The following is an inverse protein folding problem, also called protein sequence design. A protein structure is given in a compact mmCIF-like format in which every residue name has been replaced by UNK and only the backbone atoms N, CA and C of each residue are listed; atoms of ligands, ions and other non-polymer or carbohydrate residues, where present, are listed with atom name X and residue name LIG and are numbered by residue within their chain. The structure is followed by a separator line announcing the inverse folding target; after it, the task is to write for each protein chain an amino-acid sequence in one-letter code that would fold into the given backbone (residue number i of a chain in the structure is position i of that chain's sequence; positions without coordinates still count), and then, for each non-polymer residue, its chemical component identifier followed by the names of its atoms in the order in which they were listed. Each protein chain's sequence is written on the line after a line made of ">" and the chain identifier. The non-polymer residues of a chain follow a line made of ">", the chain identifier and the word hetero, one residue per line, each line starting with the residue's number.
data_IF_233323815907
#
_entry.id   IF_233323815907
#
_cell.length_a   1.000
_cell.length_b   1.000
_cell.length_c   1.000
_cell.angle_alpha   90.00
_cell.angle_beta   90.00
_cell.angle_gamma   90.00
#
_symmetry.space_group_name_H-M   'P 1'
#
loop_
_entity.id
_entity.type
_entity.pdbx_description
1 polymer ?
#
# COMPACT_ATOMS: atom_id res chain seq x y z
N UNK A 1 17.38 -1.34 -28.05
CA UNK A 1 18.14 -1.47 -27.19
C UNK A 1 17.68 -0.91 -25.52
N UNK A 2 17.22 -0.47 -25.61
CA UNK A 2 16.69 0.47 -24.32
C UNK A 2 15.60 -0.56 -23.60
N UNK A 3 14.99 -1.03 -24.33
CA UNK A 3 13.96 -1.76 -23.86
C UNK A 3 14.15 -3.05 -22.78
N UNK A 4 15.39 -3.78 -23.07
CA UNK A 4 16.26 -4.71 -22.18
C UNK A 4 17.33 -4.21 -21.13
N UNK A 5 16.88 -3.12 -20.65
CA UNK A 5 17.60 -1.81 -20.11
C UNK A 5 16.64 -1.74 -18.83
N UNK A 6 15.13 -1.44 -19.46
CA UNK A 6 14.15 -1.24 -18.58
C UNK A 6 13.47 -2.39 -17.77
N UNK A 7 13.13 -3.96 -18.92
CA UNK A 7 13.18 -4.99 -18.37
C UNK A 7 14.53 -5.59 -17.24
N UNK A 8 15.74 -5.35 -17.11
CA UNK A 8 16.47 -5.37 -16.26
C UNK A 8 16.60 -4.60 -15.02
N UNK A 9 16.28 -3.26 -14.86
CA UNK A 9 16.10 -2.18 -13.26
C UNK A 9 14.34 -3.08 -12.96
N UNK A 10 13.49 -3.45 -14.01
CA UNK A 10 12.42 -3.81 -13.33
C UNK A 10 12.85 -5.14 -12.75
N UNK A 11 13.70 -6.27 -13.21
CA UNK A 11 13.67 -7.35 -12.39
C UNK A 11 14.89 -7.39 -11.28
N UNK A 12 15.71 -6.36 -11.72
CA UNK A 12 16.14 -5.98 -10.33
C UNK A 12 15.88 -5.18 -9.24
N UNK A 13 14.90 -4.43 -9.54
CA UNK A 13 14.03 -3.80 -8.39
C UNK A 13 13.20 -4.96 -7.92
N UNK A 14 12.61 -6.10 -8.44
CA UNK A 14 12.04 -7.58 -8.27
C UNK A 14 12.76 -8.22 -7.64
N UNK A 15 14.10 -8.33 -7.73
CA UNK A 15 14.84 -9.39 -7.36
C UNK A 15 15.12 -8.96 -6.28
N UNK A 16 15.99 -7.49 -5.99
CA UNK A 16 15.99 -6.93 -4.71
C UNK A 16 15.42 -7.14 -3.47
N UNK A 17 13.91 -7.28 -3.47
CA UNK A 17 12.95 -7.68 -2.52
C UNK A 17 12.81 -9.02 -2.19
N UNK A 18 13.76 -10.03 -3.05
CA UNK A 18 13.45 -11.09 -2.68
C UNK A 18 14.46 -12.05 -2.13
N UNK A 19 15.55 -11.06 -1.61
CA UNK A 19 16.39 -11.94 -1.08
C UNK A 19 16.96 -11.39 0.53
N UNK A 20 16.12 -10.61 0.88
CA UNK A 20 16.50 -10.28 2.07
C UNK A 20 15.07 -11.46 3.25
N UNK A 21 16.10 -12.51 3.60
CA UNK A 21 15.40 -13.09 4.80
C UNK A 21 14.79 -14.63 4.71
N UNK A 22 15.54 -15.23 4.42
CA UNK A 22 14.78 -16.87 4.84
C UNK A 22 14.48 -17.12 6.36
N UNK A 23 13.22 -16.96 6.39
CA UNK A 23 12.46 -17.41 7.60
C UNK A 23 11.19 -17.57 6.44
N UNK A 24 10.38 -18.26 6.32
CA UNK A 24 9.50 -19.05 5.77
C UNK A 24 8.40 -18.08 6.28
N UNK A 25 8.28 -16.64 5.98
CA UNK A 25 7.05 -15.76 5.87
C UNK A 25 6.00 -16.20 5.21
N UNK A 26 4.70 -16.32 6.24
CA UNK A 26 4.17 -16.88 6.07
C UNK A 26 2.91 -15.77 4.75
N UNK A 27 3.12 -15.84 4.17
CA UNK A 27 2.46 -15.14 3.16
C UNK A 27 0.78 -15.34 2.44
N UNK A 28 -0.29 -14.15 2.68
CA UNK A 28 -1.35 -14.64 2.23
C UNK A 28 -1.78 -13.78 1.05
N UNK A 29 -2.03 -14.16 -0.11
CA UNK A 29 -2.39 -13.40 -1.10
C UNK A 29 -4.04 -13.28 -0.79
N UNK A 30 -4.13 -11.88 -0.76
CA UNK A 30 -5.77 -11.46 -0.80
C UNK A 30 -6.34 -10.65 -1.81
N UNK A 31 -7.14 -11.18 -2.47
CA UNK A 31 -7.77 -10.47 -4.39
C UNK A 31 -8.82 -9.74 -3.39
N UNK A 32 -8.95 -8.65 -3.30
CA UNK A 32 -10.55 -7.32 -3.41
C UNK A 32 -10.63 -6.63 -4.97
N UNK A 33 -11.81 -6.31 -4.75
CA UNK A 33 -12.31 -5.92 -6.36
C UNK A 33 -11.66 -4.87 -6.91
N UNK A 34 -10.88 -4.17 -5.83
CA UNK A 34 -10.47 -2.65 -6.48
C UNK A 34 -8.90 -2.91 -5.80
N UNK A 35 -8.26 -3.75 -5.64
CA UNK A 35 -6.91 -3.60 -5.33
C UNK A 35 -6.54 -5.58 -4.60
N UNK A 36 -5.02 -5.73 -4.95
CA UNK A 36 -4.55 -6.84 -4.89
C UNK A 36 -3.55 -6.59 -3.45
N UNK A 37 -3.73 -7.77 -2.74
CA UNK A 37 -2.53 -7.59 -1.55
C UNK A 37 -1.93 -8.44 -1.28
N UNK A 38 -0.44 -8.84 -0.83
CA UNK A 38 0.06 -9.55 -0.67
C UNK A 38 0.18 -9.46 1.33
N UNK A 39 0.13 -10.18 2.21
CA UNK A 39 0.12 -9.75 3.77
C UNK A 39 0.81 -10.71 3.95
N UNK A 40 1.80 -10.07 5.29
CA UNK A 40 2.65 -10.88 5.83
C UNK A 40 2.14 -11.57 7.41
N UNK A 41 2.17 -12.50 7.50
CA UNK A 41 1.33 -13.30 8.84
C UNK A 41 2.04 -12.66 10.17
N UNK A 42 3.42 -12.62 9.94
CA UNK A 42 4.66 -12.34 10.99
C UNK A 42 4.71 -11.09 11.51
N UNK A 43 4.82 -9.94 10.07
CA UNK A 43 4.71 -8.62 10.37
C UNK A 43 3.13 -7.92 10.99
N UNK A 44 2.66 -8.77 10.52
CA UNK A 44 1.00 -8.23 10.38
C UNK A 44 0.25 -7.47 9.87
N UNK A 45 0.83 -6.94 8.41
CA UNK A 45 1.44 -5.81 7.51
C UNK A 45 0.78 -6.49 5.78
N UNK A 46 0.36 -5.54 5.11
CA UNK A 46 0.51 -5.70 3.61
C UNK A 46 2.01 -5.52 3.34
N UNK A 47 2.93 -6.28 2.60
CA UNK A 47 4.15 -6.26 1.97
C UNK A 47 3.89 -5.85 0.90
N UNK A 48 2.73 -5.82 -0.01
CA UNK A 48 2.64 -5.09 -1.05
C UNK A 48 1.42 -4.62 -1.45
N UNK A 49 0.53 -3.67 -2.18
CA UNK A 49 -0.61 -3.37 -2.31
C UNK A 49 -0.55 -3.36 -3.98
N UNK A 50 -1.37 -4.00 -5.30
CA UNK A 50 -1.34 -3.21 -6.15
C UNK A 50 -2.78 -3.14 -6.82
N UNK A 51 -2.91 -2.37 -7.48
CA UNK A 51 -4.32 -1.62 -7.77
C UNK A 51 -3.92 -1.13 -9.73
N UNK A 52 -5.01 -0.92 -10.47
CA UNK A 52 -4.92 -0.19 -11.94
C UNK A 52 -5.90 1.28 -11.31
N UNK A 53 -5.07 2.24 -11.60
CA UNK A 53 -6.34 3.52 -11.03
C UNK A 53 -6.71 3.88 -12.57
N UNK A 54 -8.03 4.13 -13.12
CA UNK A 54 -8.71 5.09 -14.05
C UNK A 54 -8.64 6.30 -13.61
N UNK A 55 -9.30 7.09 -14.49
CA UNK A 55 -9.50 8.29 -14.63
C UNK A 55 -11.14 8.01 -14.81
N UNK A 56 -11.48 7.19 -14.89
CA UNK A 56 -13.17 7.31 -14.23
C UNK A 56 -13.06 6.55 -12.84
N UNK A 57 -12.19 6.56 -11.95
CA UNK A 57 -12.25 6.06 -10.60
C UNK A 57 -11.97 7.23 -9.53
N UNK A 58 -11.86 8.12 -10.42
CA UNK A 58 -11.90 9.43 -9.29
C UNK A 58 -13.19 10.29 -9.75
N UNK A 59 -13.81 10.40 -8.27
CA UNK A 59 -15.02 10.76 -8.70
C UNK A 59 -15.50 12.00 -7.20
N UNK A 60 -16.47 12.31 -7.03
CA UNK A 60 -17.01 13.11 -5.50
C UNK A 60 -17.18 12.63 -4.68
N UNK A 61 -17.02 11.05 -4.31
CA UNK A 61 -17.69 10.49 -3.16
C UNK A 61 -17.10 11.10 -2.24
N UNK A 62 -17.01 11.48 -1.10
CA UNK A 62 -16.70 11.80 0.07
C UNK A 62 -16.16 10.87 1.30
N UNK A 63 -15.36 10.60 2.17
CA UNK A 63 -15.18 9.87 3.24
C UNK A 63 -16.34 9.94 4.18
N UNK A 64 -16.76 9.18 4.50
CA UNK A 64 -17.73 9.33 5.85
C UNK A 64 -17.27 9.34 7.29
N UNK A 65 -17.56 10.10 8.07
CA UNK A 65 -16.90 10.27 9.64
C UNK A 65 -17.00 8.77 10.44
N UNK A 66 -18.15 8.51 10.26
CA UNK A 66 -18.50 7.10 11.03
C UNK A 66 -17.86 5.87 10.40
N UNK A 67 -16.99 5.49 8.93
CA UNK A 67 -17.00 4.73 8.81
C UNK A 67 -15.24 3.93 9.59
N UNK A 68 -15.55 3.02 9.57
CA UNK A 68 -14.50 1.93 10.35
C UNK A 68 -13.89 1.48 9.71
N UNK A 69 -12.23 1.05 9.86
CA UNK A 69 -11.59 -0.12 9.36
C UNK A 69 -12.48 -1.58 9.40
N UNK A 70 -12.36 -2.32 9.06
CA UNK A 70 -12.58 -3.67 9.06
C UNK A 70 -11.62 -4.69 8.84
N UNK A 71 -11.25 -5.63 9.72
CA UNK A 71 -10.15 -6.89 9.79
C UNK A 71 -11.04 -8.19 8.39
N UNK A 72 -9.84 -7.78 7.71
CA UNK A 72 -10.76 -8.89 7.02
C UNK A 72 -9.52 -9.60 6.13
N UNK A 73 -8.23 -9.86 7.08
CA UNK A 73 -7.69 -11.12 7.33
C UNK A 73 -7.98 -12.11 8.58
N UNK A 74 -7.90 -13.43 8.42
CA UNK A 74 -8.37 -14.66 8.71
C UNK A 74 -7.20 -15.37 9.14
N UNK A 75 -6.59 -14.82 10.49
CA UNK A 75 -4.90 -15.19 10.68
C UNK A 75 -5.57 -16.15 11.95
N UNK A 76 -4.71 -17.28 11.97
CA UNK A 76 -4.63 -17.96 13.34
C UNK A 76 -4.26 -17.99 14.40
N UNK A 77 -3.65 -16.70 15.08
CA UNK A 77 -2.92 -16.05 16.09
C UNK A 77 -4.06 -15.17 16.03
N UNK A 78 -5.12 -14.97 16.29
CA UNK A 78 -5.71 -13.45 16.27
C UNK A 78 -4.91 -12.82 15.19
N UNK A 79 -5.95 -10.88 14.58
CA UNK A 79 -5.42 -10.55 13.65
C UNK A 79 -4.95 -9.11 14.54
N UNK A 80 -3.61 -8.34 13.32
CA UNK A 80 -3.71 -6.97 14.07
C UNK A 80 -5.11 -6.47 13.68
N UNK A 81 -5.80 -5.85 14.66
CA UNK A 81 -7.08 -5.28 14.37
C UNK A 81 -6.55 -4.04 14.09
N UNK A 82 -7.68 -3.38 14.05
CA UNK A 82 -7.90 -1.38 13.75
C UNK A 82 -7.06 -1.18 14.95
N UNK A 83 -7.36 -1.62 16.09
CA UNK A 83 -7.17 -1.42 17.22
C UNK A 83 -5.72 -0.86 18.11
N UNK A 84 -4.84 -2.00 17.43
CA UNK A 84 -3.53 -2.00 17.76
C UNK A 84 -2.96 -0.12 17.25
N UNK A 85 -3.77 0.47 16.31
CA UNK A 85 -3.32 1.72 16.12
C UNK A 85 -3.92 2.44 17.10
N UNK A 86 -4.33 2.23 18.06
CA UNK A 86 -4.75 2.96 19.37
C UNK A 86 -3.42 3.78 20.06
N UNK A 87 -3.63 5.30 20.19
CA UNK A 87 -2.81 5.70 21.10
C UNK A 87 -1.29 5.25 20.79
N UNK A 88 -0.67 4.74 19.48
CA UNK A 88 0.12 4.17 19.28
C UNK A 88 1.20 5.21 18.73
N UNK A 89 0.52 6.67 18.30
CA UNK A 89 1.56 7.78 17.59
C UNK A 89 1.01 7.43 16.21
N UNK A 90 1.09 6.35 15.28
CA UNK A 90 0.89 6.27 13.87
C UNK A 90 -0.53 6.19 13.59
N UNK A 91 -0.36 6.50 12.09
CA UNK A 91 -1.78 6.65 11.45
C UNK A 91 -2.09 5.30 11.22
N UNK A 92 -3.33 4.69 10.60
CA UNK A 92 -4.01 4.07 9.83
C UNK A 92 -3.80 4.33 8.11
N UNK A 93 -2.37 4.45 7.83
CA UNK A 93 -1.86 4.91 6.47
C UNK A 93 -2.33 3.54 5.42
N UNK A 94 -3.47 4.33 3.97
CA UNK A 94 -3.62 3.26 3.53
C UNK A 94 -2.58 3.44 2.28
N UNK A 95 -2.23 2.49 1.42
CA UNK A 95 -1.45 1.80 0.75
C UNK A 95 -2.49 2.46 -1.07
N UNK A 96 -3.46 1.72 -0.86
CA UNK A 96 -4.61 1.90 -2.23
C UNK A 96 -5.39 2.78 -1.49
N UNK A 97 -4.91 4.39 -1.80
CA UNK A 97 -5.97 5.63 -1.04
C UNK A 97 -7.38 5.45 -1.40
N UNK A 98 -8.43 5.92 -0.32
CA UNK A 98 -9.61 5.35 -0.31
C UNK A 98 -10.09 6.86 -1.86
N UNK A 99 -9.04 7.76 -1.63
CA UNK A 99 -9.58 9.11 -3.16
C UNK A 99 -9.74 8.16 -4.41
N UNK A 100 -8.57 7.33 -4.31
CA UNK A 100 -8.49 6.53 -5.72
C UNK A 100 -9.97 5.45 -6.02
N UNK A 101 -10.54 5.54 -5.25
CA UNK A 101 -12.05 4.53 -5.57
C UNK A 101 -13.23 5.94 -5.03
N UNK A 102 -13.09 7.00 -5.33
CA UNK A 102 -13.97 7.78 -5.04
C UNK A 102 -15.30 8.01 -5.86
N UNK A 103 -15.35 7.62 -7.11
CA UNK A 103 -16.38 7.52 -7.85
C UNK A 103 -17.64 6.56 -7.65
N UNK A 104 -17.55 5.55 -6.44
CA UNK A 104 -18.94 4.86 -5.90
C UNK A 104 -18.53 4.62 -3.82
N UNK A 105 -19.54 4.96 -3.46
CA UNK A 105 -19.46 4.84 -2.17
C UNK A 105 -19.16 3.10 -1.32
N UNK A 106 -19.42 2.42 -2.35
CA UNK A 106 -18.74 0.96 -1.72
C UNK A 106 -17.50 0.56 -1.96
N UNK A 107 -16.69 1.21 -3.51
CA UNK A 107 -15.64 1.32 -3.83
C UNK A 107 -14.62 2.05 -2.89
N UNK A 108 -14.92 2.71 -2.64
CA UNK A 108 -14.33 3.72 -1.03
C UNK A 108 -13.93 3.37 -0.37
N UNK A 109 -15.50 2.69 0.06
CA UNK A 109 -15.64 1.76 1.77
C UNK A 109 -14.69 0.45 1.97
N UNK A 110 -14.35 -0.20 0.18
CA UNK A 110 -13.64 -1.73 0.67
C UNK A 110 -12.05 -1.05 1.15
N UNK A 111 -11.44 0.03 0.73
CA UNK A 111 -10.53 0.34 1.18
C UNK A 111 -9.98 0.60 2.17
N UNK A 112 -11.07 0.56 3.21
CA UNK A 112 -10.84 0.71 4.83
C UNK A 112 -10.70 -0.62 5.82
N UNK A 113 -9.50 -1.49 5.29
CA UNK A 113 -9.53 -2.84 5.79
C UNK A 113 -8.13 -2.55 5.97
N UNK A 114 -7.82 -4.16 6.75
CA UNK A 114 -6.68 -3.88 7.41
C UNK A 114 -5.24 -4.79 6.30
N UNK A 115 -5.95 -5.43 5.10
CA UNK A 115 -4.94 -6.00 4.73
C UNK A 115 -4.60 -4.73 3.32
N UNK A 116 -4.94 -3.28 3.65
CA UNK A 116 -5.30 -2.34 2.81
C UNK A 116 -3.64 -1.06 3.59
N UNK A 117 -3.36 -1.35 4.87
CA UNK A 117 -2.91 -0.42 6.02
C UNK A 117 -1.87 -0.89 6.51
N UNK A 118 -1.22 0.28 6.86
CA UNK A 118 0.51 -0.03 7.21
C UNK A 118 0.45 1.18 8.48
N UNK A 119 0.97 1.21 9.93
CA UNK A 119 1.43 2.24 10.55
C UNK A 119 2.52 3.09 9.56
N UNK A 120 1.85 4.78 9.83
CA UNK A 120 2.22 5.34 8.97
C UNK A 120 2.26 6.73 9.74
N UNK A 121 3.66 7.30 10.08
CA UNK A 121 3.79 9.14 10.81
C UNK A 121 2.23 9.40 10.57
N UNK A 122 1.99 10.72 11.74
CA UNK A 122 0.94 11.33 11.02
C UNK A 122 1.60 12.50 9.55
N UNK A 123 3.10 12.98 9.78
CA UNK A 123 3.98 13.70 9.21
C UNK A 123 3.84 13.54 7.10
N UNK A 124 4.77 11.83 7.48
CA UNK A 124 4.41 11.10 6.17
C UNK A 124 3.10 10.86 5.51
N UNK A 125 2.03 10.48 6.11
CA UNK A 125 0.97 9.90 5.89
C UNK A 125 0.29 11.85 5.23
N UNK A 126 0.12 12.22 6.06
CA UNK A 126 -0.62 13.66 5.07
C UNK A 126 0.25 14.35 4.81
N UNK A 127 1.85 14.39 4.51
CA UNK A 127 2.64 15.11 4.02
C UNK A 127 2.91 14.07 2.20
N UNK A 128 4.32 13.96 2.49
CA UNK A 128 4.77 13.33 1.03
C UNK A 128 4.33 11.85 0.60
N UNK A 129 3.44 10.97 1.49
CA UNK A 129 2.71 10.23 0.64
C UNK A 129 1.67 10.57 -0.17
N UNK A 130 0.66 11.41 0.89
CA UNK A 130 -0.67 12.46 0.56
C UNK A 130 -0.31 12.87 -1.22
N UNK A 131 1.19 13.33 -1.17
CA UNK A 131 1.69 13.75 -2.37
C UNK A 131 1.88 13.15 -3.48
N UNK A 132 2.30 11.82 -3.34
CA UNK A 132 2.80 10.80 -4.46
C UNK A 132 1.59 10.57 -4.83
N UNK A 133 0.00 10.03 -3.76
CA UNK A 133 -1.03 10.08 -4.37
C UNK A 133 -1.81 11.12 -5.04
N UNK A 134 -1.84 12.16 -5.04
CA UNK A 134 -2.40 13.15 -5.91
C UNK A 134 -1.39 13.30 -7.24
N UNK A 135 -0.44 12.92 -6.79
CA UNK A 135 0.36 12.88 -8.31
C UNK A 135 0.10 11.47 -9.01
N UNK A 136 -0.53 10.24 -8.49
CA UNK A 136 -0.91 9.11 -9.01
C UNK A 136 -2.07 9.16 -9.52
N UNK A 137 -3.27 10.52 -8.81
CA UNK A 137 -4.68 10.71 -9.77
C UNK A 137 -3.88 11.85 -10.50
N UNK A 138 -3.42 12.62 -11.12
CA UNK A 138 -2.82 13.47 -11.90
C UNK A 138 -2.57 12.91 -13.43
N UNK A 139 -1.96 11.42 -12.93
CA UNK A 139 -1.44 10.54 -13.91
C UNK A 139 -2.20 9.89 -14.30
N UNK A 140 -3.06 9.49 -13.78
CA UNK A 140 -4.49 8.31 -14.19
C UNK A 140 -5.27 9.33 -14.91
N UNK A 141 -5.56 10.68 -14.72
CA UNK A 141 -6.69 11.33 -15.34
C UNK A 141 -5.89 12.10 -17.11
N UNK A 142 -4.42 11.91 -16.77
CA UNK A 142 -3.43 12.33 -18.19
C UNK A 142 -3.53 11.16 -18.95
N UNK A 143 -3.33 9.72 -18.56
CA UNK A 143 -3.17 8.45 -19.29
C UNK A 143 -4.16 7.84 -19.29
N UNK A 144 -5.60 8.09 -18.78
CA UNK A 144 -6.49 7.24 -18.88
C UNK A 144 -6.24 6.03 -17.64
N UNK A 145 -5.73 5.67 -17.56
CA UNK A 145 -5.31 4.81 -16.57
C UNK A 145 -3.68 4.12 -16.39
N UNK A 146 -3.65 4.22 -15.13
CA UNK A 146 -1.68 3.73 -14.61
C UNK A 146 -2.16 2.48 -13.52
N UNK A 147 -1.19 1.62 -13.55
CA UNK A 147 -0.66 0.83 -12.69
C UNK A 147 0.35 1.39 -11.67
N UNK A 148 -0.32 0.94 -10.23
CA UNK A 148 0.33 1.05 -9.07
C UNK A 148 0.48 0.44 -7.70
N UNK A 149 1.68 0.28 -7.73
CA UNK A 149 2.46 -0.83 -6.36
C UNK A 149 2.95 0.17 -5.44
N UNK A 150 2.33 -0.29 -4.20
CA UNK A 150 2.96 0.49 -2.92
C UNK A 150 3.58 -0.83 -1.90
N UNK A 151 4.79 -0.50 -1.64
CA UNK A 151 5.31 -1.45 -0.50
C UNK A 151 5.74 -0.71 0.62
N UNK A 152 5.69 -1.51 1.35
CA UNK A 152 6.51 -1.27 2.76
C UNK A 152 7.44 -1.69 2.95
N UNK A 153 8.50 -1.14 3.55
CA UNK A 153 9.57 -1.27 3.68
C UNK A 153 10.17 -1.58 4.92
N UNK A 154 10.93 -3.17 5.39
CA UNK A 154 11.77 -3.16 6.68
C UNK A 154 12.90 -3.48 6.56
N UNK A 155 14.24 -2.44 6.97
CA UNK A 155 15.52 -2.53 6.72
C UNK A 155 16.14 -3.33 7.81
N UNK A 156 15.53 -3.59 8.70
CA UNK A 156 16.26 -4.82 10.02
C UNK A 156 14.97 -5.51 10.47
N UNK A 157 15.57 -6.07 11.49
CA UNK A 157 14.49 -7.19 12.12
C UNK A 157 14.05 -6.42 13.36
N UNK A 158 14.58 -5.33 14.01
CA UNK A 158 14.63 -4.71 15.37
C UNK A 158 13.89 -3.33 14.95
N UNK A 159 12.80 -3.95 13.96
CA UNK A 159 11.61 -3.23 14.10
C UNK A 159 10.68 -2.72 14.96
N UNK A 160 10.04 -1.54 15.51
CA UNK A 160 9.29 -1.12 15.99
C UNK A 160 7.83 -1.89 15.85
N UNK A 161 7.36 -2.20 17.36
CA UNK A 161 6.23 -3.00 17.05
C UNK A 161 5.08 -1.97 17.72
N UNK A 162 3.81 -2.40 17.59
CA UNK A 162 2.62 -1.42 18.09
C UNK A 162 1.56 -1.92 18.63
N UNK A 163 0.62 -1.67 19.34
CA UNK A 163 -0.33 -2.25 19.64
C UNK A 163 -0.77 -3.75 20.09
N UNK A 164 -1.69 -4.52 20.89
CA UNK A 164 -1.36 -5.45 21.57
C UNK A 164 -0.70 -6.95 20.47
N UNK A 165 -1.10 -7.14 19.49
CA UNK A 165 -0.42 -8.11 18.43
C UNK A 165 0.89 -7.73 18.14
N UNK A 166 1.23 -6.68 18.40
CA UNK A 166 3.05 -6.31 18.02
C UNK A 166 2.88 -6.05 16.38
N UNK A 167 2.06 -5.04 15.53
CA UNK A 167 2.48 -4.78 14.75
C UNK A 167 3.56 -4.40 14.13
N UNK A 168 3.97 -4.65 13.37
CA UNK A 168 5.52 -4.27 12.89
C UNK A 168 5.33 -2.78 12.07
N UNK A 169 6.22 -1.80 12.28
CA UNK A 169 6.40 -1.07 11.87
C UNK A 169 7.26 -0.43 10.59
N UNK A 170 6.64 0.13 9.52
CA UNK A 170 8.00 -0.11 8.50
C UNK A 170 8.70 1.06 8.40
N UNK A 171 9.69 0.81 7.88
CA UNK A 171 10.79 1.94 8.14
C UNK A 171 11.06 3.15 7.29
N UNK A 172 10.31 2.82 5.73
CA UNK A 172 10.53 3.37 4.46
C UNK A 172 9.10 2.50 3.48
N UNK A 173 8.44 3.28 2.65
CA UNK A 173 7.64 2.59 1.51
C UNK A 173 8.33 3.50 0.38
N UNK A 174 7.80 2.09 -0.53
CA UNK A 174 8.18 2.25 -2.19
C UNK A 174 7.02 2.69 -2.53
N UNK A 175 6.67 3.27 -3.49
CA UNK A 175 5.77 3.49 -4.35
C UNK A 175 5.88 3.88 -5.59
N UNK A 176 5.45 2.99 -6.86
CA UNK A 176 5.94 2.70 -7.68
C UNK A 176 4.92 3.01 -9.29
N UNK A 177 4.43 3.45 -10.03
CA UNK A 177 3.38 3.63 -11.28
C UNK A 177 4.17 3.38 -12.57
N UNK A 178 3.32 3.00 -13.40
CA UNK A 178 3.42 2.56 -14.72
C UNK A 178 2.08 2.91 -15.61
N UNK A 179 2.21 3.30 -16.83
CA UNK A 179 1.58 3.73 -17.77
C UNK A 179 0.78 1.66 -18.37
N UNK A 180 -0.72 2.24 -18.02
CA UNK A 180 -1.18 0.57 -18.02
C UNK A 180 -1.58 -0.06 -19.46
N UNK A 181 -0.80 0.65 -20.38
CA UNK A 181 -1.03 0.14 -22.04
C UNK A 181 0.44 -0.23 -22.40
N UNK A 182 1.19 0.67 -21.95
CA UNK A 182 2.43 0.58 -22.73
C UNK A 182 3.68 0.04 -21.60
N UNK A 183 3.42 0.23 -20.10
CA UNK A 183 4.29 -0.59 -19.66
C UNK A 183 4.91 0.26 -18.91
N UNK A 184 5.21 1.45 -19.63
CA UNK A 184 6.36 2.47 -19.18
C UNK A 184 6.27 3.24 -17.82
N UNK A 185 7.85 2.86 -16.79
CA UNK A 185 7.27 3.44 -15.86
C UNK A 185 7.39 5.47 -15.79
N UNK A 186 6.07 5.32 -15.16
CA UNK A 186 6.08 6.77 -14.66
C UNK A 186 6.86 7.69 -13.55
N UNK A 187 7.04 6.86 -12.66
CA UNK A 187 7.59 7.50 -11.40
C UNK A 187 7.77 6.45 -10.29
N UNK A 188 8.76 6.56 -9.46
CA UNK A 188 9.11 5.63 -8.55
C UNK A 188 9.67 6.58 -7.26
N UNK A 189 8.97 6.57 -6.04
CA UNK A 189 9.00 6.92 -4.74
C UNK A 189 10.14 6.34 -3.96
N UNK A 190 10.71 6.48 -3.00
CA UNK A 190 11.17 5.94 -1.80
C UNK A 190 11.40 7.27 -0.92
N UNK A 191 10.55 6.77 0.44
CA UNK A 191 10.12 7.89 1.47
C UNK A 191 10.34 7.25 2.82
N UNK A 192 10.98 7.86 3.70
CA UNK A 192 11.39 7.17 4.88
C UNK A 192 10.18 7.56 5.85
N UNK A 193 9.60 6.64 6.56
CA UNK A 193 8.68 6.72 7.79
C UNK A 193 9.08 7.65 9.06
N UNK A 194 9.18 8.81 8.89
CA UNK A 194 9.59 9.68 9.96
C UNK A 194 9.28 11.41 9.76
#
# INVERSE_FOLDING_TARGET
>A
MLSNEIKRITLVVFVLCITVCSTSAQLLHVSRPYYNSVYDLELLCPKQVTWTLHASDIGDVKREPSWRFVDDIDHPLGVACHDDYKHSGYHRGHLCPAKDRSFQICAMRSTFTTSNITPQLPKLNTGSWLRTEEWCRSAALKYDSICILAMPVWLDRDTVRIGAHSLAVPHAFVKACWHAKTDSVLNVWFIFNK
#
